data_IF_060048478773
#
_entry.id   IF_060048478773
#
_cell.length_a   1.000
_cell.length_b   1.000
_cell.length_c   1.000
_cell.angle_alpha   90.00
_cell.angle_beta   90.00
_cell.angle_gamma   90.00
#
_symmetry.space_group_name_H-M   'P 1'
#
loop_
_entity.id
_entity.type
_entity.pdbx_description
1 polymer ?
#
# COMPACT_ATOMS: atom_id res chain seq x y z
N UNK A 1 -23.48 -10.37 31.14
CA UNK A 1 -22.95 -8.91 31.66
C UNK A 1 -22.38 -8.50 30.17
N UNK A 2 -22.79 -7.38 29.86
CA UNK A 2 -22.85 -6.69 28.61
C UNK A 2 -20.98 -6.01 28.95
N UNK A 3 -20.57 -6.94 27.56
CA UNK A 3 -18.98 -6.56 26.39
C UNK A 3 -19.18 -5.29 26.56
N UNK A 4 -17.93 -4.23 26.78
CA UNK A 4 -17.59 -3.25 25.72
C UNK A 4 -16.90 -3.36 24.55
N UNK A 5 -17.07 -3.37 23.54
CA UNK A 5 -16.37 -3.14 22.41
C UNK A 5 -15.41 -1.99 21.74
N UNK A 6 -14.01 -2.57 21.94
CA UNK A 6 -13.02 -1.31 21.57
C UNK A 6 -12.89 -1.98 20.10
N UNK A 7 -12.91 -0.65 18.80
CA UNK A 7 -12.70 -0.78 17.63
C UNK A 7 -11.51 0.09 17.13
N UNK A 8 -10.67 -0.58 16.51
CA UNK A 8 -9.65 -0.10 16.39
C UNK A 8 -9.41 -0.53 14.29
N UNK A 9 -8.23 0.18 14.31
CA UNK A 9 -8.29 0.08 12.60
C UNK A 9 -7.30 -1.51 12.38
N UNK A 10 -7.54 -2.11 11.55
CA UNK A 10 -7.54 -3.53 11.18
C UNK A 10 -6.28 -3.64 10.98
N UNK A 11 -5.04 -2.43 10.26
CA UNK A 11 -4.05 -2.66 9.66
C UNK A 11 -3.14 -2.42 11.45
N UNK A 12 -3.97 -1.63 12.70
CA UNK A 12 -2.96 -1.70 14.05
C UNK A 12 -3.35 -1.98 15.00
N UNK A 13 -4.60 -2.98 14.65
CA UNK A 13 -5.39 -4.12 15.40
C UNK A 13 -4.47 -5.14 15.53
N UNK A 14 -3.27 -5.37 13.93
CA UNK A 14 -3.08 -7.25 14.34
C UNK A 14 -1.84 -7.30 15.06
N UNK A 15 -1.05 -5.41 15.32
CA UNK A 15 0.71 -5.01 16.30
C UNK A 15 -0.09 -4.95 17.71
N UNK A 16 -1.82 -4.72 17.80
CA UNK A 16 -1.82 -3.91 19.27
C UNK A 16 -3.01 -5.39 20.13
N UNK A 17 -3.81 -6.26 19.57
CA UNK A 17 -4.14 -6.91 19.47
C UNK A 17 -3.82 -8.53 19.21
N UNK A 18 -2.23 -8.62 18.80
CA UNK A 18 -1.77 -9.86 18.65
C UNK A 18 -2.44 -10.79 20.04
N UNK A 19 -1.90 -11.91 19.48
CA UNK A 19 -2.25 -13.36 20.51
C UNK A 19 -1.20 -12.99 21.91
N UNK A 20 -2.17 -13.01 22.81
CA UNK A 20 -1.78 -12.72 24.53
C UNK A 20 -1.74 -11.66 24.30
N UNK A 21 -1.42 -10.35 24.01
CA UNK A 21 -1.49 -9.13 24.28
C UNK A 21 -1.55 -8.64 25.07
N UNK A 22 -1.42 -7.41 26.08
CA UNK A 22 -2.01 -6.64 26.72
C UNK A 22 -2.62 -5.58 26.55
N UNK A 23 -3.92 -5.24 26.85
CA UNK A 23 -4.31 -4.03 26.27
C UNK A 23 -5.14 -2.88 26.81
N UNK A 24 -4.46 -2.20 27.45
CA UNK A 24 -4.99 -0.75 28.14
C UNK A 24 -5.85 0.05 28.24
N UNK A 25 -6.67 -0.07 28.72
CA UNK A 25 -8.17 0.80 28.60
C UNK A 25 -9.04 0.68 29.46
N UNK A 26 -9.48 2.16 29.89
CA UNK A 26 -9.77 2.85 30.80
C UNK A 26 -9.42 2.79 32.51
N UNK A 27 -8.09 3.02 32.42
CA UNK A 27 -7.56 2.57 33.31
C UNK A 27 -7.52 1.18 34.21
N UNK A 28 -7.52 -0.03 33.18
CA UNK A 28 -7.07 -1.37 33.23
C UNK A 28 -6.38 -1.98 32.68
N UNK A 29 -6.37 -3.37 32.46
CA UNK A 29 -5.35 -4.09 31.40
C UNK A 29 -6.11 -5.30 31.44
N UNK A 30 -6.19 -5.59 29.75
CA UNK A 30 -7.21 -6.61 29.56
C UNK A 30 -5.84 -7.12 28.34
N UNK A 31 -5.85 -8.84 28.69
CA UNK A 31 -4.89 -9.89 27.62
C UNK A 31 -6.30 -10.40 26.92
N UNK A 32 -5.68 -10.20 25.45
CA UNK A 32 -6.08 -10.98 24.45
C UNK A 32 -6.22 -12.60 24.74
N UNK A 33 -7.41 -12.87 25.02
CA UNK A 33 -7.10 -14.59 25.26
C UNK A 33 -7.55 -15.86 24.11
N UNK A 34 -9.11 -15.48 23.20
CA UNK A 34 -8.86 -15.70 22.05
C UNK A 34 -9.33 -15.09 21.00
N UNK A 35 -9.22 -15.79 19.75
CA UNK A 35 -9.63 -15.51 18.37
C UNK A 35 -11.21 -15.87 18.30
N UNK A 36 -12.40 -15.16 18.21
CA UNK A 36 -13.32 -15.44 17.19
C UNK A 36 -13.10 -16.54 16.39
N UNK A 37 -13.29 -17.64 15.97
CA UNK A 37 -13.34 -18.38 14.65
C UNK A 37 -14.96 -18.94 14.30
N UNK A 38 -15.16 -18.19 13.24
CA UNK A 38 -16.40 -18.19 12.68
C UNK A 38 -16.59 -20.19 12.03
N UNK A 39 -17.85 -20.88 12.20
CA UNK A 39 -18.10 -21.94 12.23
C UNK A 39 -17.54 -21.97 10.63
N UNK A 40 -17.40 -21.24 9.63
CA UNK A 40 -17.08 -21.85 8.64
C UNK A 40 -15.47 -21.95 8.36
N UNK A 41 -14.70 -21.75 9.31
CA UNK A 41 -12.94 -21.67 9.02
C UNK A 41 -12.83 -23.36 9.84
N UNK A 42 -13.72 -23.41 11.03
CA UNK A 42 -14.11 -24.70 11.41
C UNK A 42 -13.66 -26.43 10.50
N UNK A 43 -12.61 -26.98 10.28
CA UNK A 43 -12.57 -28.77 9.35
C UNK A 43 -12.69 -29.50 10.29
N UNK A 44 -13.25 -30.73 9.86
CA UNK A 44 -13.46 -31.82 10.77
C UNK A 44 -14.36 -32.10 11.57
N UNK A 45 -14.17 -32.68 12.43
CA UNK A 45 -14.80 -32.90 13.52
C UNK A 45 -14.26 -31.08 14.44
N UNK A 46 -13.73 -30.35 13.96
CA UNK A 46 -13.21 -29.45 15.01
C UNK A 46 -12.41 -29.24 15.18
N UNK A 47 -11.72 -30.17 15.13
CA UNK A 47 -10.27 -30.38 15.52
C UNK A 47 -8.74 -29.48 14.32
N UNK A 48 -9.54 -29.25 13.25
CA UNK A 48 -8.97 -28.93 12.09
C UNK A 48 -9.25 -27.32 12.19
N UNK A 49 -8.41 -26.37 11.39
CA UNK A 49 -9.06 -25.02 10.93
C UNK A 49 -8.56 -24.72 9.25
N UNK A 50 -9.76 -24.30 8.71
CA UNK A 50 -9.48 -23.83 6.94
C UNK A 50 -8.23 -22.65 6.83
N UNK A 51 -7.10 -23.12 7.04
CA UNK A 51 -6.16 -21.95 6.48
C UNK A 51 -5.59 -22.21 5.06
N UNK A 52 -4.94 -20.77 4.79
CA UNK A 52 -4.78 -20.79 3.37
C UNK A 52 -2.85 -20.84 3.78
N UNK A 53 -2.03 -21.47 2.49
CA UNK A 53 -0.56 -20.90 2.37
C UNK A 53 -0.47 -19.81 1.82
N UNK A 54 0.69 -18.54 2.13
CA UNK A 54 0.60 -17.54 1.32
C UNK A 54 2.21 -17.87 0.82
N UNK A 55 2.60 -17.69 -0.68
CA UNK A 55 3.67 -17.35 -1.16
C UNK A 55 4.37 -15.83 -1.31
N UNK A 56 5.52 -15.24 -1.15
CA UNK A 56 5.79 -13.74 -1.24
C UNK A 56 7.00 -13.83 -1.79
N UNK A 57 6.76 -12.71 -2.69
CA UNK A 57 7.90 -12.59 -3.81
C UNK A 57 8.84 -11.59 -2.94
N UNK A 58 10.00 -12.40 -3.15
CA UNK A 58 11.42 -11.22 -2.49
C UNK A 58 11.75 -10.61 -3.29
N UNK A 59 11.18 -10.04 -4.16
CA UNK A 59 11.61 -8.90 -5.11
C UNK A 59 10.82 -7.78 -4.44
N UNK A 60 9.35 -8.09 -4.76
CA UNK A 60 8.71 -6.42 -4.37
C UNK A 60 7.44 -6.88 -3.26
N UNK A 61 7.69 -7.89 -2.67
CA UNK A 61 6.48 -8.27 -1.85
C UNK A 61 4.93 -8.36 -2.48
N UNK A 62 4.84 -8.47 -2.86
CA UNK A 62 3.53 -9.33 -3.99
C UNK A 62 3.42 -10.71 -3.03
N UNK A 63 2.10 -11.01 -2.83
CA UNK A 63 1.45 -12.01 -2.64
C UNK A 63 0.62 -12.60 -3.76
N UNK A 64 0.87 -14.37 -3.34
CA UNK A 64 0.29 -15.39 -3.94
C UNK A 64 -0.26 -16.49 -2.97
N UNK A 65 -1.30 -16.45 -3.61
CA UNK A 65 -2.36 -17.85 -2.18
C UNK A 65 -2.23 -19.44 -3.53
N UNK A 66 -1.77 -19.29 -4.34
CA UNK A 66 -1.28 -20.55 -5.05
C UNK A 66 0.39 -20.43 -5.26
N UNK A 67 1.14 -21.47 -5.33
CA UNK A 67 2.09 -21.87 -6.13
C UNK A 67 2.41 -20.78 -7.84
N UNK A 68 3.14 -19.90 -8.19
CA UNK A 68 3.60 -19.73 -9.51
C UNK A 68 4.71 -19.57 -9.91
N UNK A 69 4.86 -19.63 -10.98
CA UNK A 69 6.20 -19.42 -11.98
C UNK A 69 6.74 -18.02 -11.52
N UNK A 70 5.66 -17.28 -12.06
CA UNK A 70 6.28 -15.52 -11.57
C UNK A 70 5.74 -14.90 -10.94
N UNK A 71 5.71 -14.03 -10.16
CA UNK A 71 5.25 -12.55 -9.27
C UNK A 71 4.26 -11.43 -10.24
N UNK A 72 3.02 -11.73 -9.84
CA UNK A 72 1.97 -10.71 -10.89
C UNK A 72 2.66 -9.13 -10.99
N UNK A 73 3.06 -8.88 -9.60
CA UNK A 73 4.04 -7.58 -9.59
C UNK A 73 5.30 -6.81 -9.96
N UNK A 74 5.76 -7.99 -10.46
CA UNK A 74 7.23 -8.04 -10.82
C UNK A 74 7.71 -8.69 -11.84
N UNK A 75 7.19 -9.50 -11.91
CA UNK A 75 7.43 -10.66 -12.99
C UNK A 75 8.77 -11.40 -12.52
N UNK A 76 9.05 -11.32 -11.59
CA UNK A 76 10.28 -12.16 -10.77
C UNK A 76 9.79 -13.92 -10.80
N UNK A 77 10.55 -14.26 -10.63
CA UNK A 77 10.55 -16.30 -11.02
C UNK A 77 10.34 -16.31 -9.19
N UNK A 78 9.40 -16.81 -9.01
CA UNK A 78 9.30 -17.51 -7.80
C UNK A 78 9.52 -19.16 -7.38
N UNK A 79 9.87 -20.00 -8.57
CA UNK A 79 10.44 -21.10 -7.66
C UNK A 79 11.51 -20.83 -6.27
N UNK A 80 10.98 -21.85 -5.90
CA UNK A 80 11.85 -22.02 -4.62
C UNK A 80 11.13 -20.78 -3.49
N UNK A 81 10.33 -20.56 -4.10
CA UNK A 81 9.92 -19.78 -2.80
C UNK A 81 8.98 -20.27 -1.38
N UNK A 82 9.36 -20.67 -0.41
CA UNK A 82 8.73 -21.09 0.50
C UNK A 82 7.53 -20.30 0.95
N UNK A 83 5.77 -20.85 0.94
CA UNK A 83 4.85 -20.74 1.60
C UNK A 83 5.35 -20.15 2.98
N UNK A 84 4.45 -19.16 3.45
CA UNK A 84 4.33 -18.75 5.09
C UNK A 84 2.69 -20.19 5.13
N UNK A 85 3.03 -20.97 5.50
CA UNK A 85 1.88 -21.84 5.94
C UNK A 85 0.68 -21.32 6.88
N UNK A 86 -0.68 -21.75 6.24
CA UNK A 86 -1.54 -22.25 7.73
C UNK A 86 -1.78 -20.46 7.85
N UNK A 87 -1.72 -19.65 7.27
CA UNK A 87 -2.60 -18.35 6.88
C UNK A 87 -4.26 -18.59 7.45
N UNK A 88 -4.35 -18.13 8.74
CA UNK A 88 -5.66 -17.42 9.20
C UNK A 88 -6.37 -16.19 9.30
N UNK A 89 -7.63 -15.62 8.60
CA UNK A 89 -7.86 -14.48 8.65
C UNK A 89 -8.75 -14.44 10.19
N UNK A 90 -8.59 -13.18 10.80
CA UNK A 90 -8.61 -12.97 12.42
C UNK A 90 -9.58 -11.86 12.48
N UNK A 91 -10.64 -11.46 12.47
CA UNK A 91 -11.27 -10.53 12.27
C UNK A 91 -11.91 -9.78 14.10
N UNK A 92 -12.16 -10.86 14.88
CA UNK A 92 -12.14 -10.54 16.34
C UNK A 92 -11.76 -11.71 17.19
N UNK A 93 -11.32 -10.60 18.41
CA UNK A 93 -10.74 -11.45 19.43
C UNK A 93 -11.56 -11.37 20.76
N UNK A 94 -11.51 -12.04 21.77
CA UNK A 94 -12.12 -11.76 22.90
C UNK A 94 -10.85 -11.33 23.81
N UNK A 95 -10.72 -10.23 25.35
CA UNK A 95 -9.76 -10.01 25.82
C UNK A 95 -10.76 -10.03 27.40
N UNK A 96 -9.83 -10.64 28.62
CA UNK A 96 -10.51 -10.04 30.06
C UNK A 96 -9.55 -9.93 30.66
N UNK A 97 -10.26 -8.97 31.64
CA UNK A 97 -9.42 -7.95 32.70
C UNK A 97 -8.09 -9.35 33.06
N UNK A 98 -6.74 -8.73 33.42
CA UNK A 98 -6.08 -9.24 34.29
C UNK A 98 -5.50 -8.36 35.29
N UNK A 99 -5.31 -8.83 36.70
CA UNK A 99 -4.64 -8.18 37.62
C UNK A 99 -3.61 -8.09 38.10
N UNK A 100 -2.37 -8.74 37.17
CA UNK A 100 -1.19 -8.79 37.57
C UNK A 100 -0.98 -9.57 35.50
N UNK A 101 0.37 -8.18 35.67
CA UNK A 101 1.69 -8.49 34.77
C UNK A 101 2.48 -8.80 35.02
N UNK A 102 3.10 -10.30 34.61
CA UNK A 102 3.84 -10.60 34.76
C UNK A 102 5.73 -9.85 33.84
N UNK A 103 6.47 -9.94 34.60
CA UNK A 103 8.01 -9.62 33.64
C UNK A 103 7.89 -10.10 32.43
N UNK A 104 6.95 -11.34 31.75
CA UNK A 104 7.41 -12.07 30.90
C UNK A 104 6.12 -11.08 29.88
N UNK A 105 5.14 -10.81 30.13
CA UNK A 105 4.16 -9.91 29.51
C UNK A 105 4.80 -8.68 29.25
N UNK A 106 5.34 -7.88 30.66
CA UNK A 106 6.28 -6.39 29.77
C UNK A 106 7.37 -6.34 28.62
N UNK A 107 8.34 -7.95 28.63
CA UNK A 107 8.97 -8.08 28.25
C UNK A 107 8.14 -8.66 26.51
N UNK A 108 7.00 -9.40 26.33
CA UNK A 108 6.57 -9.53 25.31
C UNK A 108 6.25 -8.24 24.70
N UNK A 109 4.91 -7.06 25.66
CA UNK A 109 4.96 -5.65 25.20
C UNK A 109 6.05 -5.15 24.76
N UNK A 110 6.73 -5.08 25.03
CA UNK A 110 8.71 -4.49 24.68
C UNK A 110 8.98 -4.87 23.85
N UNK A 111 9.17 -6.24 23.02
CA UNK A 111 9.71 -6.88 22.35
C UNK A 111 8.69 -6.82 20.83
N UNK A 112 6.69 -6.95 20.96
CA UNK A 112 6.10 -6.94 19.97
C UNK A 112 6.39 -8.08 18.97
N UNK A 113 5.55 -7.81 17.85
CA UNK A 113 5.11 -8.95 16.82
C UNK A 113 6.78 -8.48 15.66
N UNK A 114 6.65 -9.66 14.94
CA UNK A 114 7.13 -9.46 13.62
C UNK A 114 5.90 -9.31 12.77
N UNK A 115 5.71 -8.59 12.34
CA UNK A 115 4.54 -8.30 11.37
C UNK A 115 5.19 -7.86 9.76
N UNK A 116 4.53 -8.58 8.75
CA UNK A 116 5.18 -8.34 7.21
C UNK A 116 4.13 -8.24 6.78
N UNK A 117 3.92 -6.85 5.96
CA UNK A 117 3.05 -6.81 5.15
C UNK A 117 3.35 -6.95 3.59
N UNK A 118 2.33 -6.82 3.18
CA UNK A 118 2.56 -7.99 1.48
C UNK A 118 1.30 -6.93 0.76
N UNK A 119 1.19 -7.44 -1.01
CA UNK A 119 0.03 -6.96 -1.43
C UNK A 119 -0.67 -8.24 -2.34
N UNK A 120 -1.60 -7.65 -2.74
CA UNK A 120 -1.98 -8.05 -4.04
C UNK A 120 -2.88 -7.76 -5.11
N UNK A 121 -2.76 -7.47 -6.40
CA UNK A 121 -3.08 -6.53 -7.40
C UNK A 121 -4.39 -7.33 -7.77
N UNK A 122 -5.14 -6.18 -7.58
CA UNK A 122 -6.59 -6.30 -8.04
C UNK A 122 -6.73 -7.13 -9.61
N UNK A 123 -7.59 -7.94 -9.50
CA UNK A 123 -7.78 -8.99 -11.30
C UNK A 123 -9.47 -9.03 -11.25
N UNK A 124 -10.02 -8.57 -12.53
CA UNK A 124 -11.23 -8.68 -13.62
C UNK A 124 -10.88 -9.79 -14.54
N UNK A 125 -11.81 -10.68 -14.38
CA UNK A 125 -11.59 -11.39 -15.96
C UNK A 125 -10.15 -12.06 -15.69
N UNK A 126 -9.90 -12.37 -14.70
CA UNK A 126 -8.32 -12.75 -14.77
C UNK A 126 -7.47 -11.53 -14.91
N UNK A 127 -7.55 -10.64 -15.69
CA UNK A 127 -6.70 -9.46 -16.34
C UNK A 127 -6.30 -8.94 -15.08
N UNK A 128 -5.23 -8.23 -14.70
CA UNK A 128 -4.73 -7.37 -13.36
C UNK A 128 -5.34 -6.09 -13.84
N UNK A 129 -5.42 -5.47 -12.76
CA UNK A 129 -6.17 -3.92 -12.78
C UNK A 129 -5.18 -3.01 -12.33
N UNK A 130 -4.11 -2.95 -13.26
CA UNK A 130 -3.34 -2.09 -12.81
C UNK A 130 -2.88 -1.00 -13.98
N UNK A 131 -2.28 0.14 -13.44
CA UNK A 131 -1.40 1.29 -14.03
C UNK A 131 -0.15 1.28 -14.60
N UNK A 132 0.35 1.18 -15.01
CA UNK A 132 1.85 0.87 -15.03
C UNK A 132 2.95 2.27 -15.52
N UNK A 133 3.59 2.57 -15.29
CA UNK A 133 4.42 3.84 -15.65
C UNK A 133 5.94 3.73 -14.97
N UNK A 134 6.97 4.54 -15.31
CA UNK A 134 8.04 4.62 -15.41
C UNK A 134 8.35 5.95 -15.26
N UNK A 135 9.27 6.11 -13.79
CA UNK A 135 9.39 7.32 -13.76
C UNK A 135 10.74 7.68 -14.34
N UNK A 136 11.60 8.72 -14.98
CA UNK A 136 12.96 9.06 -15.90
C UNK A 136 12.95 10.15 -15.82
N UNK A 137 14.51 10.47 -15.16
CA UNK A 137 15.10 11.64 -14.77
C UNK A 137 15.74 11.38 -16.78
N UNK A 138 15.74 12.56 -17.69
CA UNK A 138 16.38 12.11 -18.98
C UNK A 138 15.92 10.67 -19.60
N UNK A 139 17.18 10.03 -19.83
CA UNK A 139 17.25 8.53 -20.17
C UNK A 139 17.03 7.87 -19.46
N UNK A 140 17.46 8.27 -17.98
CA UNK A 140 17.73 7.14 -17.06
C UNK A 140 15.74 6.77 -16.47
N UNK A 141 15.52 5.79 -16.69
CA UNK A 141 14.57 5.46 -15.58
C UNK A 141 15.19 4.55 -13.71
N UNK A 142 14.59 5.58 -12.99
CA UNK A 142 14.29 5.60 -12.08
C UNK A 142 13.71 4.60 -11.13
N UNK A 143 12.59 4.94 -11.59
CA UNK A 143 11.18 3.73 -10.53
C UNK A 143 10.45 3.27 -12.00
N UNK A 144 9.84 1.94 -11.36
CA UNK A 144 8.79 1.86 -12.07
C UNK A 144 7.74 1.38 -10.93
N UNK A 145 6.51 2.27 -11.68
CA UNK A 145 5.45 2.33 -11.06
C UNK A 145 3.80 2.05 -11.35
N UNK A 146 3.63 1.09 -9.84
CA UNK A 146 2.41 0.33 -10.55
C UNK A 146 1.36 1.29 -9.72
N UNK A 147 0.33 1.76 -10.08
CA UNK A 147 -1.26 1.96 -9.47
C UNK A 147 -2.12 0.94 -9.73
N UNK A 148 -2.97 1.06 -8.42
CA UNK A 148 -4.01 0.06 -8.38
C UNK A 148 -5.58 0.50 -7.70
N UNK A 149 -6.93 0.75 -8.33
CA UNK A 149 -7.37 1.03 -7.04
C UNK A 149 -7.61 -0.22 -6.04
N UNK A 150 -8.30 -0.37 -5.45
CA UNK A 150 -8.93 -1.34 -4.47
C UNK A 150 -7.47 -2.69 -4.58
N UNK A 151 -5.92 -2.38 -4.39
CA UNK A 151 -5.46 -3.49 -4.29
C UNK A 151 -5.46 -3.74 -2.64
N UNK A 152 -5.66 -5.68 -2.83
CA UNK A 152 -5.37 -6.09 -1.68
C UNK A 152 -4.09 -6.05 -0.27
N UNK A 153 -3.96 -5.44 0.83
CA UNK A 153 -3.20 -5.07 1.14
C UNK A 153 -3.08 -6.17 2.31
N UNK A 154 -2.21 -7.16 2.58
CA UNK A 154 -2.12 -7.90 4.04
C UNK A 154 -1.25 -7.76 5.02
N UNK A 155 -1.20 -7.79 6.14
CA UNK A 155 -0.42 -8.05 7.26
C UNK A 155 -0.62 -8.97 7.71
N UNK A 156 0.84 -9.97 7.75
CA UNK A 156 1.13 -11.03 8.86
C UNK A 156 1.68 -11.02 10.21
N UNK A 157 1.03 -11.27 11.27
CA UNK A 157 1.84 -11.63 12.69
C UNK A 157 2.71 -13.24 12.06
N UNK A 158 3.70 -13.08 11.83
CA UNK A 158 4.98 -14.32 12.28
C UNK A 158 5.11 -15.02 13.37
N UNK A 159 4.80 -14.03 14.19
CA UNK A 159 5.15 -14.47 15.50
C UNK A 159 5.95 -12.88 16.57
N UNK A 160 6.55 -13.72 17.56
CA UNK A 160 7.37 -12.32 18.43
C UNK A 160 8.69 -11.96 17.29
N UNK A 161 8.88 -10.73 17.33
CA UNK A 161 10.15 -10.69 16.96
C UNK A 161 11.48 -10.90 17.51
N UNK A 162 12.21 -11.04 18.67
CA UNK A 162 13.09 -11.82 19.12
C UNK A 162 12.52 -13.04 19.55
N UNK A 163 12.08 -13.97 18.60
CA UNK A 163 11.81 -15.71 19.18
C UNK A 163 12.89 -16.47 18.53
N UNK A 164 13.34 -17.53 19.62
CA UNK A 164 14.24 -18.81 19.02
C UNK A 164 14.54 -19.04 18.29
N UNK A 165 13.62 -19.24 16.69
CA UNK A 165 13.98 -19.75 15.35
C UNK A 165 12.92 -18.90 14.85
N UNK A 166 13.58 -18.23 14.26
CA UNK A 166 12.82 -17.13 13.43
C UNK A 166 12.33 -17.80 11.76
N UNK A 167 12.86 -19.20 11.60
CA UNK A 167 11.87 -19.98 10.66
C UNK A 167 10.31 -20.81 11.14
N UNK A 168 10.70 -20.64 12.69
CA UNK A 168 9.19 -20.97 12.60
C UNK A 168 7.73 -19.93 12.34
N UNK A 169 7.16 -19.67 11.94
CA UNK A 169 6.00 -18.96 12.05
C UNK A 169 4.94 -18.99 12.87
N UNK A 170 3.88 -18.30 13.56
CA UNK A 170 2.66 -18.11 13.87
C UNK A 170 2.43 -18.55 15.11
N UNK A 171 1.38 -19.13 15.75
CA UNK A 171 0.74 -19.47 17.06
C UNK A 171 0.24 -20.50 17.53
N UNK A 172 -0.02 -21.14 18.31
CA UNK A 172 -0.55 -22.16 18.82
C UNK A 172 -2.17 -21.98 19.25
N UNK A 173 -2.94 -22.28 18.89
CA UNK A 173 -4.71 -21.98 19.04
C UNK A 173 -5.30 -23.63 19.41
N UNK A 174 -6.67 -23.59 19.84
CA UNK A 174 -7.31 -24.27 20.37
C UNK A 174 -8.73 -24.19 19.18
N UNK A 175 -8.74 -25.19 18.42
CA UNK A 175 -9.22 -25.16 16.89
C UNK A 175 -10.54 -24.88 17.16
N UNK A 176 -11.55 -25.42 18.28
CA UNK A 176 -12.89 -25.49 18.52
C UNK A 176 -13.17 -24.06 19.74
N UNK A 177 -12.38 -23.91 20.36
CA UNK A 177 -12.63 -22.74 21.30
C UNK A 177 -12.02 -21.65 20.61
N UNK A 178 -10.61 -21.34 20.08
CA UNK A 178 -10.09 -20.19 19.90
C UNK A 178 -9.11 -19.70 20.63
N UNK A 179 -9.22 -20.32 21.69
CA UNK A 179 -7.76 -19.91 22.50
C UNK A 179 -6.36 -19.76 22.20
N UNK A 180 -5.83 -18.96 22.37
CA UNK A 180 -4.54 -19.16 22.40
C UNK A 180 -3.69 -20.07 23.32
N UNK A 181 -3.13 -20.93 22.71
CA UNK A 181 -2.41 -21.81 23.57
C UNK A 181 -1.28 -20.80 24.37
N UNK A 182 -0.76 -21.24 25.40
CA UNK A 182 0.85 -21.18 25.70
C UNK A 182 1.77 -21.28 24.81
N UNK A 183 3.03 -20.89 25.07
CA UNK A 183 4.03 -21.26 24.28
C UNK A 183 4.93 -22.08 24.66
N UNK A 184 5.67 -23.49 23.69
CA UNK A 184 6.33 -23.83 24.41
C UNK A 184 7.09 -23.71 25.58
N UNK A 185 7.83 -22.62 25.77
CA UNK A 185 8.63 -21.68 26.76
C UNK A 185 7.79 -21.61 27.88
N UNK A 186 6.47 -21.32 28.23
CA UNK A 186 5.92 -21.17 29.26
C UNK A 186 5.46 -22.51 29.97
N UNK A 187 5.55 -23.94 29.41
CA UNK A 187 4.87 -25.41 29.71
C UNK A 187 6.40 -26.27 29.70
N UNK A 188 7.06 -26.02 30.53
CA UNK A 188 7.67 -27.51 31.25
C UNK A 188 6.56 -28.38 32.29
N UNK A 189 6.45 -29.20 31.33
CA UNK A 189 5.58 -30.52 32.29
C UNK A 189 4.20 -29.79 32.70
N UNK A 190 2.83 -30.09 31.78
CA UNK A 190 2.08 -30.54 32.12
C UNK A 190 1.61 -31.78 31.32
N UNK A 191 0.99 -33.63 31.70
CA UNK A 191 0.77 -34.20 31.03
C UNK A 191 -0.91 -33.84 30.85
N UNK A 192 -1.48 -33.55 29.65
CA UNK A 192 -2.76 -33.14 29.52
C UNK A 192 -3.83 -34.54 28.62
N UNK A 193 -4.85 -34.44 29.90
CA UNK A 193 -5.53 -35.65 29.73
C UNK A 193 -5.85 -35.96 28.44
N UNK A 194 -6.76 -37.36 28.04
CA UNK A 194 -6.60 -37.52 26.64
C UNK A 194 -8.14 -36.55 25.60
N UNK A 195 -8.59 -36.31 26.31
CA UNK A 195 -9.92 -35.73 25.77
C UNK A 195 -9.92 -34.33 25.14
N UNK A 196 -8.45 -33.97 25.59
CA UNK A 196 -7.72 -32.27 25.28
C UNK A 196 -7.52 -32.15 23.42
N UNK A 197 -8.44 -31.37 22.66
CA UNK A 197 -8.26 -31.30 21.58
C UNK A 197 -6.61 -30.42 21.19
N UNK A 198 -5.64 -31.14 20.28
CA UNK A 198 -4.38 -30.71 20.23
C UNK A 198 -4.58 -29.20 19.45
N UNK A 199 -3.81 -28.23 19.76
CA UNK A 199 -3.51 -26.73 19.98
C UNK A 199 -2.98 -27.08 18.11
N UNK A 200 -3.51 -26.36 17.34
CA UNK A 200 -2.80 -26.51 16.18
C UNK A 200 -2.25 -24.99 15.62
N UNK A 201 -1.12 -24.57 15.08
CA UNK A 201 -0.19 -23.50 14.28
C UNK A 201 -1.05 -22.62 13.56
N UNK A 202 -1.16 -21.74 13.73
CA UNK A 202 -1.79 -20.55 12.82
C UNK A 202 -1.02 -19.28 12.37
N UNK A 203 -0.93 -18.88 11.05
CA UNK A 203 -0.31 -17.36 10.84
C UNK A 203 -1.09 -16.68 11.32
N UNK A 204 -1.80 -15.43 11.82
CA UNK A 204 -2.65 -14.54 12.36
C UNK A 204 -2.76 -13.93 10.54
N UNK A 205 -3.71 -13.01 9.98
CA UNK A 205 -3.41 -12.13 9.00
C UNK A 205 -4.71 -11.67 8.87
N UNK A 206 -4.87 -10.06 8.77
CA UNK A 206 -5.51 -9.46 8.51
C UNK A 206 -4.88 -8.28 6.32
N UNK A 207 -6.60 -8.06 7.05
CA UNK A 207 -5.96 -7.51 4.63
C UNK A 207 -7.73 -6.58 4.85
N UNK A 208 -7.55 -5.91 3.86
CA UNK A 208 -8.17 -4.49 3.40
C UNK A 208 -7.71 -4.03 2.46
N UNK A 209 -8.60 -3.57 1.72
CA UNK A 209 -8.09 -3.43 0.24
C UNK A 209 -8.38 -1.25 0.17
N UNK A 210 -7.44 -0.98 -0.33
CA UNK A 210 -6.79 0.34 -0.64
C UNK A 210 -6.59 1.15 -1.74
N UNK A 211 -6.64 2.09 -2.09
CA UNK A 211 -5.79 2.30 -3.56
C UNK A 211 -4.60 2.38 -3.08
N UNK A 212 -3.55 1.83 -4.09
CA UNK A 212 -2.14 1.62 -3.76
C UNK A 212 -1.29 1.98 -4.84
N UNK A 213 -0.20 2.45 -4.53
CA UNK A 213 0.96 2.84 -5.52
C UNK A 213 2.22 2.36 -5.06
N UNK A 214 2.59 1.26 -5.87
CA UNK A 214 3.96 0.58 -5.67
C UNK A 214 5.24 1.52 -6.48
N UNK A 215 6.45 1.76 -5.43
CA UNK A 215 7.41 2.95 -6.21
C UNK A 215 8.48 1.60 -5.88
N UNK A 216 8.59 0.83 -7.06
CA UNK A 216 9.81 0.14 -7.16
C UNK A 216 11.11 1.03 -7.49
N UNK A 217 12.45 0.66 -6.92
CA UNK A 217 13.46 1.24 -7.63
C UNK A 217 14.01 -0.26 -8.82
N UNK A 218 14.37 0.80 -9.49
CA UNK A 218 15.06 -0.04 -10.91
C UNK A 218 16.42 -0.67 -10.52
N UNK A 219 17.20 -0.33 -9.39
CA UNK A 219 18.55 -0.85 -9.21
C UNK A 219 18.76 -0.47 -8.24
N UNK A 220 18.00 -1.11 -6.74
CA UNK A 220 17.83 -0.82 -5.29
C UNK A 220 19.43 -1.16 -4.88
N UNK A 221 20.02 -1.87 -5.14
CA UNK A 221 21.48 -2.68 -4.91
C UNK A 221 22.29 -0.96 -5.28
N UNK A 222 21.62 -0.40 -6.19
CA UNK A 222 22.89 0.93 -5.86
C UNK A 222 22.55 1.94 -4.80
N UNK A 223 21.95 1.49 -3.69
CA UNK A 223 21.54 2.62 -3.13
C UNK A 223 22.28 1.95 -1.36
N UNK A 224 22.75 2.81 -0.62
CA UNK A 224 22.59 2.47 0.70
C UNK A 224 21.24 1.84 0.81
N UNK A 225 21.42 1.46 2.08
CA UNK A 225 19.82 0.97 2.45
C UNK A 225 18.97 2.23 3.12
N UNK A 226 20.23 2.92 4.20
CA UNK A 226 20.06 4.13 4.59
C UNK A 226 18.88 5.79 3.81
N UNK A 227 19.46 5.12 2.37
CA UNK A 227 19.42 6.19 1.19
C UNK A 227 17.84 5.77 0.90
N UNK A 228 17.02 4.86 0.62
CA UNK A 228 16.11 4.24 0.59
C UNK A 228 15.04 4.48 1.32
N UNK A 229 15.42 4.62 2.61
CA UNK A 229 14.63 4.62 3.96
C UNK A 229 14.30 5.82 4.09
N UNK A 230 15.54 6.70 4.15
CA UNK A 230 15.31 8.43 4.26
C UNK A 230 14.17 9.05 2.91
N UNK A 231 14.50 8.53 1.34
CA UNK A 231 14.01 8.95 0.75
C UNK A 231 12.36 8.19 0.62
N UNK A 232 12.56 6.98 1.27
CA UNK A 232 10.99 7.02 1.61
C UNK A 232 10.14 7.91 2.55
N UNK A 233 10.79 8.44 3.68
CA UNK A 233 9.69 9.18 4.22
C UNK A 233 9.91 10.53 3.68
N UNK A 234 10.90 10.82 3.39
CA UNK A 234 10.85 12.01 2.16
C UNK A 234 9.71 12.25 1.58
N UNK A 235 9.61 11.21 0.30
CA UNK A 235 8.57 11.47 -0.28
C UNK A 235 6.88 11.21 0.55
N UNK A 236 6.97 10.18 1.40
CA UNK A 236 5.38 10.42 2.58
C UNK A 236 5.36 11.67 3.01
N UNK A 237 5.92 13.02 3.47
CA UNK A 237 6.35 13.40 3.56
C UNK A 237 5.70 15.00 2.58
N UNK A 238 6.82 14.40 1.68
CA UNK A 238 6.50 15.70 0.50
C UNK A 238 4.96 15.39 -0.17
N UNK A 239 4.38 14.48 -0.22
CA UNK A 239 3.02 13.73 -0.57
C UNK A 239 1.69 14.80 0.20
N UNK A 240 2.30 14.31 1.88
CA UNK A 240 1.39 14.96 2.64
C UNK A 240 1.01 16.70 2.64
N UNK A 241 2.62 17.14 2.12
CA UNK A 241 2.47 18.50 2.29
C UNK A 241 1.87 19.04 0.71
N UNK A 242 2.07 18.54 -0.11
CA UNK A 242 1.87 18.78 -1.76
C UNK A 242 0.06 18.96 -2.00
N UNK A 243 -0.06 17.62 -1.33
CA UNK A 243 -1.84 17.77 -1.87
C UNK A 243 -2.32 17.72 -0.22
N UNK A 244 -2.08 18.36 0.50
CA UNK A 244 -2.62 18.77 2.18
C UNK A 244 -3.19 17.70 2.93
N UNK A 245 -2.65 16.37 3.25
CA UNK A 245 -2.89 15.28 3.75
C UNK A 245 -2.56 15.34 5.04
N UNK A 246 -3.15 14.88 6.32
CA UNK A 246 -2.88 14.22 7.62
C UNK A 246 -1.79 13.64 7.15
N UNK A 247 -0.77 12.67 8.18
CA UNK A 247 0.13 11.82 8.11
C UNK A 247 -0.24 10.53 7.68
N UNK A 248 -1.36 10.56 8.84
CA UNK A 248 -2.46 9.43 8.81
C UNK A 248 -3.04 8.79 7.77
N UNK A 249 -2.85 9.74 6.51
CA UNK A 249 -4.12 9.29 5.10
C UNK A 249 -3.25 8.72 4.10
N UNK A 250 -1.83 8.92 4.22
CA UNK A 250 -1.10 7.73 3.30
C UNK A 250 0.26 7.75 4.02
N UNK A 251 0.01 6.45 3.95
CA UNK A 251 1.08 5.67 4.87
C UNK A 251 1.82 4.87 3.74
N UNK A 252 2.97 4.67 3.93
CA UNK A 252 3.96 3.96 3.00
C UNK A 252 4.80 2.93 3.79
N UNK A 253 4.62 1.52 3.19
CA UNK A 253 5.17 0.28 3.47
C UNK A 253 6.55 -0.06 3.13
N UNK A 254 7.79 -0.35 3.37
CA UNK A 254 8.94 -1.21 2.40
C UNK A 254 8.84 -2.19 2.45
N UNK A 255 8.78 -2.94 1.27
CA UNK A 255 8.78 -3.71 0.75
C UNK A 255 9.93 -4.14 -0.24
N UNK A 256 10.08 -5.79 0.04
CA UNK A 256 9.01 -7.08 0.57
C UNK A 256 9.41 -7.06 2.29
N UNK A 257 10.78 -6.47 2.81
CA UNK A 257 10.68 -6.02 4.22
C UNK A 257 11.48 -4.59 4.37
N UNK A 258 11.56 -5.00 5.55
CA UNK A 258 12.03 -3.40 6.42
C UNK A 258 13.60 -3.45 6.02
N UNK A 259 14.11 -4.49 6.00
CA UNK A 259 15.68 -4.70 5.94
C UNK A 259 16.21 -4.90 4.71
N UNK A 260 15.43 -5.44 3.63
CA UNK A 260 15.37 -5.67 2.22
C UNK A 260 14.20 -4.61 1.60
N UNK A 261 14.95 -3.50 1.72
CA UNK A 261 13.80 -2.17 1.14
C UNK A 261 14.15 -1.70 -0.66
N UNK A 262 13.35 -3.03 -1.45
CA UNK A 262 13.74 -2.84 -2.47
C UNK A 262 12.24 -1.87 -3.38
N UNK A 263 10.93 -1.58 -2.83
CA UNK A 263 10.03 -1.04 -3.44
C UNK A 263 9.21 -0.04 -1.85
N UNK A 264 8.61 0.69 -2.16
CA UNK A 264 7.77 1.63 -1.24
C UNK A 264 6.72 1.22 -1.54
N UNK A 265 5.18 1.04 -0.99
CA UNK A 265 4.33 0.41 -1.45
C UNK A 265 3.05 1.87 -0.23
N UNK A 266 3.27 2.87 -0.91
CA UNK A 266 2.03 3.69 -0.50
C UNK A 266 0.92 3.37 -0.87
N UNK A 267 -0.10 3.88 0.17
CA UNK A 267 -1.40 3.38 -0.37
C UNK A 267 -2.24 4.45 0.75
N UNK A 268 -3.58 5.10 0.41
CA UNK A 268 -4.18 5.98 1.02
C UNK A 268 -5.06 5.21 2.08
N UNK A 269 -5.45 5.29 3.53
CA UNK A 269 -5.32 4.69 4.49
C UNK A 269 -6.82 5.26 4.58
N UNK A 270 -7.45 6.67 3.84
CA UNK A 270 -9.04 6.96 4.16
C UNK A 270 -9.66 6.13 3.59
N UNK A 271 -11.25 5.90 4.61
CA UNK A 271 -12.26 5.23 3.08
C UNK A 271 -12.66 5.79 2.21
N UNK A 272 -12.71 5.57 0.96
CA UNK A 272 -12.80 5.90 -0.32
C UNK A 272 -11.71 6.39 -1.23
N UNK A 273 -10.00 7.03 -0.35
CA UNK A 273 -9.22 7.33 -0.76
C UNK A 273 -9.29 9.07 -1.27
N UNK A 274 -8.08 9.45 -1.24
CA UNK A 274 -7.81 10.82 -1.88
C UNK A 274 -7.53 11.35 -2.77
N UNK A 275 -7.36 10.07 -4.18
CA UNK A 275 -7.19 9.71 -5.05
C UNK A 275 -5.56 10.72 -5.80
N UNK A 276 -4.88 11.13 -4.52
CA UNK A 276 -4.07 11.58 -4.74
C UNK A 276 -2.81 10.28 -5.70
N UNK A 277 -2.96 9.09 -5.01
CA UNK A 277 -2.18 8.24 -5.99
C UNK A 277 -1.93 8.12 -7.26
N UNK A 278 -3.22 8.21 -7.91
CA UNK A 278 -3.82 8.46 -9.02
C UNK A 278 -2.95 9.37 -9.74
N UNK A 279 -3.22 10.75 -8.94
CA UNK A 279 -2.79 11.86 -9.87
C UNK A 279 -1.04 11.74 -9.92
N UNK A 280 -0.14 10.78 -9.12
CA UNK A 280 1.03 11.02 -9.11
C UNK A 280 1.42 10.44 -10.24
N UNK A 281 0.63 9.32 -10.68
CA UNK A 281 0.86 8.20 -11.84
C UNK A 281 0.28 9.23 -13.06
N UNK A 282 -0.71 9.95 -12.92
CA UNK A 282 -1.50 10.36 -14.21
C UNK A 282 -0.66 12.05 -14.80
N UNK A 283 0.10 12.39 -13.78
CA UNK A 283 0.57 13.94 -13.91
C UNK A 283 2.13 13.53 -13.97
N UNK A 284 2.69 13.94 -15.22
CA UNK A 284 4.54 13.66 -15.59
C UNK A 284 4.68 14.36 -14.99
N UNK A 285 4.51 15.76 -13.94
CA UNK A 285 5.11 16.60 -12.82
C UNK A 285 5.10 16.32 -11.68
N UNK A 286 3.90 15.39 -11.17
CA UNK A 286 3.68 15.12 -9.63
C UNK A 286 5.49 14.65 -9.06
N UNK A 287 5.30 13.83 -9.33
CA UNK A 287 6.37 12.89 -8.26
C UNK A 287 7.32 14.29 -8.26
N UNK A 288 7.80 15.13 -9.13
CA UNK A 288 9.41 16.01 -9.40
C UNK A 288 8.69 17.08 -8.34
N UNK A 289 7.33 17.56 -8.15
CA UNK A 289 6.81 18.45 -7.10
C UNK A 289 7.03 18.24 -5.56
N UNK A 290 6.55 16.57 -5.90
CA UNK A 290 6.96 16.13 -4.52
C UNK A 290 8.62 16.10 -3.41
N UNK A 291 9.11 15.83 -5.08
CA UNK A 291 10.30 15.54 -4.52
C UNK A 291 11.48 16.83 -3.94
N UNK A 292 10.36 17.80 -4.61
CA UNK A 292 11.25 19.08 -5.04
C UNK A 292 10.53 19.56 -3.80
N UNK A 293 9.09 19.53 -2.80
CA UNK A 293 8.53 19.50 -1.76
C UNK A 293 9.58 19.30 -0.61
N UNK A 294 9.88 17.46 -0.61
CA UNK A 294 10.95 17.01 0.28
C UNK A 294 12.00 17.54 0.57
N UNK A 295 12.86 18.29 -0.51
CA UNK A 295 13.62 18.67 -0.34
C UNK A 295 13.77 20.24 0.77
N UNK A 296 12.70 21.11 0.19
CA UNK A 296 12.57 22.33 1.24
C UNK A 296 12.30 21.78 2.75
N UNK A 297 11.29 20.72 3.08
CA UNK A 297 10.87 19.96 4.26
C UNK A 297 12.32 20.17 4.94
N UNK A 298 13.50 19.62 4.04
CA UNK A 298 14.61 18.90 4.38
C UNK A 298 15.82 20.09 4.98
N UNK A 299 14.90 21.30 4.76
CA UNK A 299 15.81 22.22 5.61
C UNK A 299 17.21 22.83 4.49
N UNK A 300 16.77 22.46 2.95
CA UNK A 300 17.48 23.16 1.95
C UNK A 300 16.72 24.41 1.64
N UNK A 301 18.21 25.05 1.00
CA UNK A 301 17.90 26.47 0.28
C UNK A 301 19.11 26.05 -1.01
N UNK A 302 18.13 26.84 -2.33
CA UNK A 302 19.30 27.16 -3.38
C UNK A 302 18.74 25.58 -4.47
N UNK A 303 17.61 25.12 -3.79
CA UNK A 303 17.15 24.12 -4.31
C UNK A 303 16.54 24.30 -6.15
N UNK A 304 16.16 25.29 -6.66
CA UNK A 304 16.09 25.62 -7.85
C UNK A 304 17.07 25.33 -8.67
N UNK A 305 18.23 26.11 -8.43
CA UNK A 305 19.86 26.41 -8.81
C UNK A 305 19.92 24.59 -8.95
N UNK A 306 20.10 23.61 -7.90
CA UNK A 306 20.40 22.08 -7.93
C UNK A 306 19.81 21.55 -8.84
N UNK A 307 18.83 21.53 -9.37
CA UNK A 307 17.49 21.25 -9.71
C UNK A 307 17.77 21.62 -11.20
N UNK A 308 17.85 22.74 -11.60
CA UNK A 308 18.37 23.07 -12.97
C UNK A 308 19.91 22.60 -13.11
N UNK A 309 20.66 22.61 -12.52
CA UNK A 309 21.93 22.11 -12.62
C UNK A 309 22.20 19.97 -12.37
N UNK A 310 20.95 19.66 -11.91
CA UNK A 310 21.11 18.14 -11.55
C UNK A 310 21.97 17.66 -10.30
N UNK A 311 22.63 18.60 -9.77
CA UNK A 311 24.09 19.03 -8.85
C UNK A 311 23.14 18.89 -7.57
N UNK A 312 23.50 18.35 -6.41
CA UNK A 312 22.88 17.96 -4.92
C UNK A 312 24.00 18.88 -4.58
N UNK A 313 25.13 19.56 -4.69
CA UNK A 313 26.26 19.96 -3.98
C UNK A 313 25.97 21.48 -4.48
N UNK A 314 24.93 22.02 -5.14
CA UNK A 314 24.22 23.42 -5.32
C UNK A 314 23.55 23.50 -3.94
N UNK A 315 23.03 22.49 -3.23
CA UNK A 315 22.56 22.81 -1.88
C UNK A 315 22.68 23.04 -1.10
N UNK A 316 22.13 24.20 0.12
CA UNK A 316 22.78 25.08 1.13
C UNK A 316 21.96 24.73 2.36
N UNK A 317 22.34 24.31 3.24
CA UNK A 317 21.57 24.25 4.53
C UNK A 317 21.21 25.97 5.03
N UNK A 318 19.83 25.85 5.22
CA UNK A 318 19.57 27.18 6.33
C UNK A 318 20.04 27.13 7.69
N UNK A 319 20.49 28.53 7.74
CA UNK A 319 21.59 28.80 8.91
C UNK A 319 21.19 28.41 10.17
N UNK A 320 19.84 28.53 10.36
CA UNK A 320 19.32 28.90 11.89
C UNK A 320 18.74 26.96 12.18
N UNK A 321 18.87 25.73 11.50
CA UNK A 321 18.28 24.69 11.90
C UNK A 321 19.04 23.47 12.54
N UNK A 322 18.45 23.53 13.99
CA UNK A 322 19.45 22.29 14.60
C UNK A 322 19.18 20.68 14.63
N UNK A 323 18.67 20.69 12.78
CA UNK A 323 18.54 18.83 12.65
C UNK A 323 19.71 18.85 11.44
N UNK A 324 20.03 17.39 12.27
CA UNK A 324 21.38 16.84 12.04
C UNK A 324 20.88 15.92 10.99
N UNK A 325 20.57 14.69 11.16
CA UNK A 325 20.07 14.06 10.31
C UNK A 325 18.76 13.53 9.90
N UNK A 326 17.74 14.28 11.19
CA UNK A 326 16.48 14.13 11.16
C UNK A 326 15.61 14.82 12.20
N UNK A 327 14.55 15.92 11.90
CA UNK A 327 13.50 16.22 13.07
C UNK A 327 11.89 16.39 12.81
N UNK A 328 11.04 16.16 13.65
CA UNK A 328 9.99 16.24 13.42
C UNK A 328 8.99 17.49 12.33
N UNK A 329 10.07 18.26 12.27
CA UNK A 329 9.49 19.55 11.74
C UNK A 329 10.06 19.31 10.00
N UNK A 330 10.76 18.28 9.80
CA UNK A 330 11.10 17.41 8.19
C UNK A 330 11.08 16.36 7.84
N UNK A 331 11.46 15.38 8.54
CA UNK A 331 11.44 13.49 8.15
C UNK A 331 10.61 12.86 9.05
N UNK A 332 11.36 13.19 10.51
CA UNK A 332 11.07 12.58 11.65
C UNK A 332 9.63 12.53 11.94
N UNK A 333 8.35 11.28 12.06
CA UNK A 333 6.99 11.51 12.71
C UNK A 333 6.92 10.10 13.51
N UNK A 334 5.86 10.51 14.54
CA UNK A 334 5.50 8.94 15.58
C UNK A 334 5.36 7.54 14.17
N UNK A 335 5.06 7.62 13.37
CA UNK A 335 5.26 6.84 12.70
C UNK A 335 5.91 5.59 11.85
N UNK A 336 6.90 6.35 11.97
CA UNK A 336 8.23 5.89 11.56
C UNK A 336 9.15 6.13 12.44
N UNK A 337 9.08 5.84 13.58
CA UNK A 337 9.39 5.77 14.84
C UNK A 337 10.86 4.55 14.58
N UNK A 338 10.06 3.14 13.96
CA UNK A 338 11.28 1.96 14.36
C UNK A 338 12.28 2.46 13.74
N UNK A 339 12.29 3.57 11.95
CA UNK A 339 12.98 3.90 11.27
C UNK A 339 14.18 5.34 11.42
N UNK A 340 13.80 5.80 12.67
CA UNK A 340 14.26 7.16 12.94
C UNK A 340 16.12 6.83 13.22
N UNK A 341 16.47 5.92 13.67
CA UNK A 341 18.31 5.92 13.29
C UNK A 341 18.56 5.48 11.79
N UNK A 342 17.93 5.39 10.98
CA UNK A 342 17.98 4.81 9.59
C UNK A 342 17.84 6.39 8.57
N UNK A 343 17.26 7.41 9.31
CA UNK A 343 16.88 8.69 8.73
C UNK A 343 18.64 9.30 8.43
N UNK A 344 18.05 10.09 7.77
CA UNK A 344 19.36 10.90 7.41
C UNK A 344 19.75 11.88 6.10
N UNK A 345 18.97 12.94 6.19
CA UNK A 345 18.84 14.39 5.62
C UNK A 345 19.98 14.44 5.12
N UNK A 346 21.06 14.45 5.61
CA UNK A 346 22.47 14.87 5.43
C UNK A 346 23.46 14.11 4.48
N UNK A 347 22.75 13.10 3.69
CA UNK A 347 23.19 11.96 3.09
C UNK A 347 23.12 12.60 1.22
N UNK A 348 24.07 12.87 1.13
CA UNK A 348 24.53 13.44 -0.57
C UNK A 348 23.53 12.41 -1.26
N UNK A 349 23.82 11.09 -1.07
CA UNK A 349 23.05 10.39 -2.29
C UNK A 349 21.18 10.40 -2.20
N UNK A 350 21.07 10.69 -0.82
CA UNK A 350 20.06 10.86 -0.53
C UNK A 350 19.26 12.69 -1.57
N UNK A 351 20.07 13.49 -1.22
CA UNK A 351 20.05 14.40 -1.87
C UNK A 351 20.10 14.82 -3.74
N UNK A 352 20.88 13.75 -3.91
CA UNK A 352 21.18 13.39 -5.41
C UNK A 352 19.51 12.72 -6.01
N UNK A 353 19.73 11.70 -4.86
CA UNK A 353 18.23 10.83 -5.59
C UNK A 353 17.03 12.18 -5.84
N UNK A 354 17.17 12.78 -4.20
CA UNK A 354 15.79 13.84 -4.56
C UNK A 354 16.00 14.76 -5.62
N UNK A 355 16.92 15.13 -6.00
CA UNK A 355 17.24 16.21 -7.26
C UNK A 355 17.02 15.49 -8.28
N UNK A 356 17.22 14.03 -8.95
CA UNK A 356 17.01 13.95 -9.63
C UNK A 356 15.77 13.29 -10.36
N UNK A 357 14.69 12.98 -8.93
CA UNK A 357 13.17 13.06 -8.40
C UNK A 357 12.33 14.17 -8.69
N UNK A 358 13.09 15.38 -8.91
CA UNK A 358 12.44 16.44 -8.77
C UNK A 358 12.63 17.22 -10.49
N UNK A 359 13.50 16.40 -10.89
CA UNK A 359 13.83 16.71 -12.46
C UNK A 359 13.66 15.86 -13.43
N UNK A 360 12.86 14.64 -12.97
CA UNK A 360 12.14 13.37 -13.95
C UNK A 360 10.40 13.67 -14.09
N UNK A 361 10.51 12.72 -14.79
CA UNK A 361 8.88 12.83 -15.15
C UNK A 361 8.20 11.24 -15.23
N UNK A 362 7.11 11.43 -14.66
CA UNK A 362 6.65 10.07 -15.15
C UNK A 362 5.65 9.70 -16.31
N UNK A 363 6.15 9.04 -17.20
CA UNK A 363 5.54 8.31 -18.49
C UNK A 363 5.05 7.02 -18.23
N UNK A 364 3.60 7.35 -18.47
CA UNK A 364 2.69 6.05 -18.55
C UNK A 364 2.95 4.80 -19.39
N UNK A 365 3.16 3.73 -19.39
CA UNK A 365 3.39 2.38 -20.01
C UNK A 365 2.17 2.64 -20.86
N UNK A 366 1.99 2.21 -22.67
CA UNK A 366 0.53 2.57 -23.24
C UNK A 366 0.64 0.91 -22.73
N UNK A 367 -0.61 0.69 -22.28
CA UNK A 367 -1.52 -0.65 -21.84
C UNK A 367 -0.76 -1.68 -23.36
N UNK A 368 -0.12 -2.30 -23.26
CA UNK A 368 -0.45 -3.96 -24.00
C UNK A 368 -1.72 -3.93 -24.07
N UNK A 369 -1.93 -3.73 -25.29
CA UNK A 369 -3.95 -3.75 -25.22
C UNK A 369 -4.28 -4.91 -25.29
N UNK A 370 -4.85 -4.97 -23.70
CA UNK A 370 -5.47 -6.11 -23.23
C UNK A 370 -6.86 -6.02 -24.44
N UNK A 371 -6.33 -6.73 -25.40
CA UNK A 371 -7.23 -7.07 -27.12
C UNK A 371 -7.86 -5.31 -27.53
N UNK A 372 -6.57 -5.57 -28.42
CA UNK A 372 -7.64 -4.82 -29.26
C UNK A 372 -8.76 -5.62 -30.17
N UNK A 373 -9.98 -5.24 -29.07
CA UNK A 373 -11.19 -4.13 -29.76
C UNK A 373 -10.93 -2.85 -29.83
N UNK A 374 -9.81 -2.45 -29.81
CA UNK A 374 -9.89 -1.15 -29.36
C UNK A 374 -10.99 -0.17 -30.63
N UNK A 375 -11.80 0.22 -29.24
CA UNK A 375 -13.04 1.53 -30.16
C UNK A 375 -12.39 2.05 -31.06
N UNK A 376 -12.83 2.45 -32.36
CA UNK A 376 -12.10 2.71 -33.73
C UNK A 376 -12.43 4.42 -33.16
N UNK A 377 -12.82 4.59 -32.39
CA UNK A 377 -12.48 6.13 -31.68
C UNK A 377 -11.34 6.59 -31.06
N UNK A 378 -10.13 6.00 -30.43
CA UNK A 378 -9.07 5.87 -29.86
C UNK A 378 -8.09 6.98 -30.72
N UNK A 379 -7.63 6.17 -31.93
CA UNK A 379 -7.25 6.78 -33.26
C UNK A 379 -7.58 7.65 -33.54
N UNK A 380 -8.86 8.52 -33.69
CA UNK A 380 -9.64 9.40 -34.23
C UNK A 380 -9.08 10.32 -33.05
N UNK A 381 -9.36 10.31 -32.17
CA UNK A 381 -8.91 11.41 -30.82
C UNK A 381 -7.45 11.72 -31.01
N UNK A 382 -6.87 10.68 -31.27
CA UNK A 382 -5.12 11.13 -31.37
C UNK A 382 -4.92 11.53 -32.55
N UNK A 383 -5.47 11.15 -33.82
CA UNK A 383 -5.13 11.87 -35.08
C UNK A 383 -6.23 13.50 -35.10
N UNK A 384 -6.59 13.66 -34.29
CA UNK A 384 -7.28 14.63 -33.98
C UNK A 384 -6.22 15.77 -32.96
N UNK A 385 -5.36 14.99 -32.66
CA UNK A 385 -4.50 16.17 -31.37
C UNK A 385 -5.83 16.21 -29.63
N UNK A 386 -6.36 15.14 -29.58
CA UNK A 386 -7.15 15.54 -28.53
C UNK A 386 -6.11 14.86 -27.59
N UNK A 387 -6.47 15.21 -25.88
CA UNK A 387 -5.37 14.71 -25.15
C UNK A 387 -6.25 12.91 -24.70
N UNK A 388 -4.93 12.14 -24.62
CA UNK A 388 -4.95 10.96 -24.04
C UNK A 388 -6.33 10.42 -23.46
N UNK A 389 -7.69 10.19 -23.59
CA UNK A 389 -8.52 9.26 -22.34
C UNK A 389 -7.61 8.62 -21.53
N UNK A 390 -8.25 8.71 -20.22
CA UNK A 390 -7.85 8.24 -18.93
C UNK A 390 -8.26 7.07 -18.82
N UNK A 391 -7.34 6.31 -17.95
CA UNK A 391 -7.38 4.46 -17.93
C UNK A 391 -8.58 4.15 -17.26
N UNK A 392 -8.86 4.31 -16.68
CA UNK A 392 -10.61 4.25 -15.79
C UNK A 392 -11.48 4.85 -16.73
N UNK A 393 -12.69 3.87 -16.87
CA UNK A 393 -14.12 4.96 -17.25
C UNK A 393 -14.36 5.88 -16.12
N UNK A 394 -15.41 7.02 -16.83
CA UNK A 394 -16.16 7.72 -15.71
C UNK A 394 -17.37 6.63 -15.76
N UNK A 395 -17.65 6.93 -14.22
CA UNK A 395 -19.37 6.35 -13.79
C UNK A 395 -20.34 6.97 -12.94
N UNK A 396 -21.80 7.05 -14.25
CA UNK A 396 -22.46 7.91 -13.77
C UNK A 396 -24.00 6.77 -14.00
N UNK A 397 -25.01 6.71 -12.66
CA UNK A 397 -25.56 5.93 -12.67
C UNK A 397 -26.14 5.10 -12.56
N UNK A 398 -24.19 4.48 -11.72
CA UNK A 398 -24.03 2.58 -11.57
C UNK A 398 -22.76 2.48 -13.37
N UNK A 399 -22.81 3.30 -15.12
CA UNK A 399 -22.78 2.81 -15.92
C UNK A 399 -21.39 3.51 -15.87
N UNK A 400 -20.48 2.69 -16.75
CA UNK A 400 -19.03 3.08 -17.24
C UNK A 400 -19.39 3.54 -18.19
N UNK A 401 -18.82 4.56 -18.73
CA UNK A 401 -18.35 5.73 -19.35
C UNK A 401 -17.07 5.29 -20.02
N UNK A 402 -16.82 4.86 -21.19
CA UNK A 402 -15.90 4.04 -21.92
C UNK A 402 -14.47 5.55 -22.08
N UNK A 403 -14.65 6.49 -22.52
CA UNK A 403 -13.85 7.85 -22.88
C UNK A 403 -14.31 8.60 -21.94
N UNK A 404 -13.13 9.06 -20.98
CA UNK A 404 -12.67 9.96 -19.90
C UNK A 404 -12.16 10.70 -20.28
N UNK A 405 -11.90 12.36 -19.56
CA UNK A 405 -11.39 13.19 -19.71
C UNK A 405 -11.03 14.08 -18.34
N UNK A 406 -11.03 13.37 -16.92
CA UNK A 406 -10.93 13.75 -15.50
C UNK A 406 -10.44 15.11 -15.22
N UNK A 407 -9.30 15.75 -16.06
CA UNK A 407 -8.68 16.88 -15.90
C UNK A 407 -9.71 18.18 -16.24
N UNK A 408 -10.68 17.56 -17.46
CA UNK A 408 -11.54 18.36 -18.31
C UNK A 408 -12.96 18.67 -17.70
N UNK A 409 -13.18 17.13 -16.74
CA UNK A 409 -14.35 17.35 -16.27
C UNK A 409 -15.60 16.72 -17.79
N UNK A 410 -14.63 15.99 -18.61
CA UNK A 410 -15.45 15.48 -19.73
C UNK A 410 -15.19 13.92 -20.10
N UNK A 411 -16.59 13.63 -20.40
CA UNK A 411 -16.73 12.32 -20.72
C UNK A 411 -17.69 11.84 -22.05
N UNK A 412 -17.16 10.49 -23.24
CA UNK A 412 -17.77 10.36 -24.42
C UNK A 412 -18.15 9.27 -23.79
N UNK A 413 -19.27 8.67 -25.04
CA UNK A 413 -20.07 7.33 -25.09
C UNK A 413 -20.19 7.48 -26.56
N UNK A 414 -19.99 6.14 -27.40
CA UNK A 414 -20.75 6.06 -28.48
C UNK A 414 -22.20 5.25 -28.37
N UNK A 415 -22.59 5.10 -26.72
CA UNK A 415 -23.37 4.63 -26.67
C UNK A 415 -25.15 5.44 -25.96
N UNK A 416 -25.85 5.36 -26.24
CA UNK A 416 -26.99 6.30 -25.97
C UNK A 416 -27.51 6.92 -24.62
N UNK A 417 -27.14 8.28 -24.24
CA UNK A 417 -27.01 9.21 -22.97
C UNK A 417 -28.31 8.89 -22.76
N UNK A 418 -28.95 8.65 -21.42
CA UNK A 418 -30.66 8.42 -20.59
C UNK A 418 -30.09 10.19 -20.25
N UNK A 419 -31.56 10.87 -19.83
CA UNK A 419 -31.80 12.15 -19.27
C UNK A 419 -30.74 12.13 -17.54
N UNK A 420 -31.47 10.92 -16.83
CA UNK A 420 -30.97 10.48 -15.22
C UNK A 420 -29.40 10.55 -15.65
N UNK A 421 -28.92 9.54 -16.71
CA UNK A 421 -27.36 10.18 -16.56
C UNK A 421 -26.84 11.14 -16.98
N UNK A 422 -27.63 11.88 -17.57
CA UNK A 422 -26.81 13.26 -17.89
C UNK A 422 -26.82 14.35 -16.92
N UNK A 423 -28.46 14.17 -16.13
CA UNK A 423 -28.00 14.72 -14.70
C UNK A 423 -27.32 14.62 -13.42
N UNK A 424 -26.73 12.96 -13.31
CA UNK A 424 -25.86 12.41 -12.84
C UNK A 424 -24.55 13.10 -12.75
N UNK A 425 -24.14 12.96 -14.32
CA UNK A 425 -23.11 13.27 -14.80
C UNK A 425 -22.26 15.01 -14.07
N UNK A 426 -23.99 15.99 -14.89
CA UNK A 426 -24.07 17.68 -14.30
C UNK A 426 -23.83 18.15 -12.98
N UNK A 427 -24.35 16.65 -12.14
CA UNK A 427 -24.65 16.97 -10.30
C UNK A 427 -22.71 17.02 -9.94
N UNK A 428 -22.39 15.86 -10.95
CA UNK A 428 -20.83 15.79 -10.68
C UNK A 428 -20.26 16.28 -10.97
N UNK A 429 -20.69 17.88 -11.82
CA UNK A 429 -19.81 18.89 -12.65
C UNK A 429 -19.25 17.93 -14.20
N UNK A 430 -19.69 16.86 -14.92
CA UNK A 430 -19.40 16.74 -15.39
C UNK A 430 -20.04 17.07 -17.00
N UNK A 431 -18.94 17.14 -17.67
CA UNK A 431 -19.74 17.21 -19.15
C UNK A 431 -19.43 15.71 -19.83
N UNK A 432 -20.92 15.22 -20.24
CA UNK A 432 -21.26 14.09 -21.17
C UNK A 432 -21.54 14.06 -22.65
N UNK A 433 -20.68 13.76 -23.31
CA UNK A 433 -20.82 13.72 -24.84
C UNK A 433 -21.22 12.00 -25.66
N UNK A 434 -22.47 12.99 -26.30
CA UNK A 434 -22.90 11.73 -27.12
C UNK A 434 -22.31 11.48 -28.50
N UNK A 435 -21.00 10.07 -28.33
CA UNK A 435 -20.06 9.89 -29.89
C UNK A 435 -21.46 9.46 -31.14
N UNK A 436 -21.60 9.87 -32.04
CA UNK A 436 -21.93 9.01 -33.01
C UNK A 436 -21.66 7.54 -32.97
N UNK A 437 -22.37 6.47 -33.76
CA UNK A 437 -22.17 5.14 -33.19
C UNK A 437 -20.63 4.87 -34.16
N UNK A 438 -20.54 5.19 -34.94
CA UNK A 438 -19.21 4.98 -35.71
C UNK A 438 -18.42 6.20 -36.10
N UNK A 439 -16.78 6.29 -35.32
CA UNK A 439 -15.66 7.43 -36.20
C UNK A 439 -15.93 8.01 -37.12
N UNK A 440 -16.57 7.12 -38.31
CA UNK A 440 -16.88 8.29 -39.80
C UNK A 440 -17.72 9.08 -39.52
N UNK A 441 -18.80 9.46 -38.17
CA UNK A 441 -19.35 10.34 -38.39
C UNK A 441 -18.68 11.83 -37.90
N UNK A 442 -17.43 11.32 -37.31
CA UNK A 442 -16.21 12.69 -36.86
C UNK A 442 -16.73 12.74 -35.48
N UNK A 443 -15.50 13.65 -34.74
CA UNK A 443 -15.47 13.85 -33.76
C UNK A 443 -16.48 15.37 -33.95
N UNK A 444 -17.74 14.80 -32.35
CA UNK A 444 -18.46 16.12 -32.33
C UNK A 444 -18.10 17.61 -32.03
N UNK A 445 -17.93 18.86 -32.31
CA UNK A 445 -17.75 19.70 -32.53
C UNK A 445 -17.48 20.12 -30.75
N UNK A 446 -18.34 19.90 -30.22
CA UNK A 446 -18.92 20.19 -28.49
C UNK A 446 -17.37 19.33 -28.16
N UNK A 447 -17.05 18.10 -27.92
CA UNK A 447 -16.14 17.71 -27.56
C UNK A 447 -14.64 18.26 -27.72
N UNK A 448 -14.39 18.44 -29.24
CA UNK A 448 -12.94 19.72 -29.48
C UNK A 448 -13.19 20.57 -28.50
N UNK A 449 -14.23 21.47 -28.47
CA UNK A 449 -14.40 22.68 -28.01
C UNK A 449 -13.91 22.37 -26.56
N UNK A 450 -14.43 21.50 -25.64
CA UNK A 450 -14.18 21.30 -24.16
C UNK A 450 -12.97 20.71 -23.96
N UNK A 451 -12.29 20.00 -24.96
CA UNK A 451 -11.46 19.69 -24.54
C UNK A 451 -9.50 20.38 -24.92
N UNK A 452 -10.53 21.35 -26.39
CA UNK A 452 -8.75 22.31 -26.24
C UNK A 452 -8.99 24.21 -26.36
N UNK A 453 -10.72 24.07 -25.34
CA UNK A 453 -10.46 25.54 -25.08
C UNK A 453 -11.17 26.04 -26.28
#
# INVERSE_FOLDING_TARGET
KSGSFLSRARFLAISEFGPRSLIYHEGRAYRVLKAKLPPEVREGDGSELATKDIYICPNCGACHEDEVERCHGCDTHMAGEVPIKRTLRIDNVEAAPTERITANDEERVRQGFDIQTVFSWPKKDGQLQVTNAEFKCGETSLLALQYANSAEISRLNKGLKRRKDQTVFGFNIDPRTGYWAKSEDEDAETEKAPDVVKPVKIVPIVRDRKNALLLRFQKPENFEPETITTVQHALLRGIAVVYQLEESEILGEPLPARDNRRAILAYEATEGGAGVLTRLVDDAGAIGEVARTALELMHFENIEAAIGAGDAELLAEKKDEACVRGCYRCLLSYFNQPDHEQINRGSSEVAQLLIDLARGKTVLEARAAADTSTSPWIKVFEDAGLPPIDTMPAKFIGVDIEFAWRRHLVAATATSISSEMAEDALDKGWELVALPASPEGGIPEQLIKLLKG
#
